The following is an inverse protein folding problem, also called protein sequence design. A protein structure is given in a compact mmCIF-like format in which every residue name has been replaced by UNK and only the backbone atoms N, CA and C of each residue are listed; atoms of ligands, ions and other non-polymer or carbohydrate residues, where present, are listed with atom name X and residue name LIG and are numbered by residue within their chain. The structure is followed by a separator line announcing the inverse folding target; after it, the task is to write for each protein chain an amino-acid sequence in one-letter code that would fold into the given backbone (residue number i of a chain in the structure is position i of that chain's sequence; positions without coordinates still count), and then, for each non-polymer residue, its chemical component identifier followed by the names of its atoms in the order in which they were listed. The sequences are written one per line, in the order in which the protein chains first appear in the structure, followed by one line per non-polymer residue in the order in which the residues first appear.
data_IF_291973396858
#
_entry.id   IF_291973396858
#
_cell.length_a   1.000
_cell.length_b   1.000
_cell.length_c   1.000
_cell.angle_alpha   90.00
_cell.angle_beta   90.00
_cell.angle_gamma   90.00
#
_symmetry.space_group_name_H-M   'P 1'
#
loop_
_entity.id
_entity.type
_entity.pdbx_description
1 polymer ?
#
# COMPACT_ATOMS: atom_id res chain seq x y z
N UNK A 1 -24.44 19.60 4.15
CA UNK A 1 -22.85 19.37 4.62
C UNK A 1 -22.41 19.07 3.87
N UNK A 2 -21.26 19.72 2.89
CA UNK A 2 -20.24 19.71 2.53
C UNK A 2 -19.35 19.01 2.49
N UNK A 3 -19.16 17.62 2.37
CA UNK A 3 -18.41 16.28 2.61
C UNK A 3 -16.78 16.85 1.73
N UNK A 4 -15.90 17.50 2.55
CA UNK A 4 -14.65 17.27 2.08
C UNK A 4 -14.33 15.88 1.61
N UNK A 5 -14.52 15.30 0.71
CA UNK A 5 -13.86 14.31 -0.28
C UNK A 5 -12.07 14.22 0.22
N UNK A 6 -11.78 13.49 1.58
CA UNK A 6 -10.51 12.84 1.56
C UNK A 6 -9.75 12.17 0.64
N UNK A 7 -8.58 11.83 0.23
CA UNK A 7 -8.05 10.89 -0.34
C UNK A 7 -8.10 9.37 -0.05
N UNK A 8 -8.83 8.98 1.75
CA UNK A 8 -9.07 8.17 1.88
C UNK A 8 -10.66 7.50 1.66
N UNK A 9 -11.06 8.45 1.21
CA UNK A 9 -12.90 8.33 1.20
C UNK A 9 -13.23 6.99 -0.04
N UNK A 10 -12.39 7.38 -0.85
CA UNK A 10 -12.69 5.86 -1.81
C UNK A 10 -12.06 5.09 -1.38
N UNK A 11 -11.13 4.65 -0.73
CA UNK A 11 -10.57 3.44 -0.72
C UNK A 11 -11.35 2.66 1.06
N UNK A 12 -11.94 4.05 1.49
CA UNK A 12 -12.64 3.53 2.72
C UNK A 12 -13.76 3.14 2.31
N UNK A 13 -14.71 3.27 1.26
CA UNK A 13 -15.92 2.47 0.22
C UNK A 13 -15.40 1.16 -0.10
N UNK A 14 -14.58 1.27 -1.43
CA UNK A 14 -13.92 -0.14 -1.59
C UNK A 14 -13.84 -1.11 -0.23
N UNK A 15 -12.63 -0.34 1.02
CA UNK A 15 -12.91 -1.63 2.15
C UNK A 15 -13.79 -1.99 2.55
N UNK A 16 -15.22 -1.29 2.90
CA UNK A 16 -16.24 -1.21 3.61
C UNK A 16 -17.52 -2.22 2.88
N UNK A 17 -17.59 -1.40 1.64
CA UNK A 17 -18.74 -1.98 1.10
C UNK A 17 -18.60 -2.85 0.04
N UNK A 18 -17.29 -2.90 -0.83
CA UNK A 18 -17.05 -3.68 -1.94
C UNK A 18 -16.66 -5.33 -1.22
N UNK A 19 -15.56 -4.94 -0.74
CA UNK A 19 -14.74 -6.25 -0.30
C UNK A 19 -15.39 -7.00 0.18
N UNK A 20 -15.31 -8.02 0.02
CA UNK A 20 -15.68 -9.31 0.86
C UNK A 20 -15.12 -9.90 2.40
N UNK A 21 -15.15 -10.04 3.41
CA UNK A 21 -14.64 -10.33 4.65
C UNK A 21 -13.60 -11.42 4.57
N UNK A 22 -13.27 -12.75 3.33
CA UNK A 22 -12.17 -13.35 2.71
C UNK A 22 -11.69 -12.62 1.73
N UNK A 23 -11.80 -11.37 1.34
CA UNK A 23 -11.07 -10.29 0.42
C UNK A 23 -10.32 -9.72 1.33
N UNK A 24 -10.81 -9.18 2.35
CA UNK A 24 -10.10 -8.23 3.28
C UNK A 24 -8.99 -9.06 4.70
N UNK A 25 -9.38 -9.89 4.45
CA UNK A 25 -8.60 -11.24 5.56
C UNK A 25 -7.08 -11.52 4.39
N UNK A 26 -7.42 -11.81 3.21
CA UNK A 26 -6.30 -12.06 2.18
C UNK A 26 -5.20 -10.42 2.19
N UNK A 27 -6.01 -9.65 1.94
CA UNK A 27 -5.32 -8.20 1.99
C UNK A 27 -4.61 -7.66 3.16
N UNK A 28 -5.29 -8.11 4.07
CA UNK A 28 -4.64 -8.08 5.70
C UNK A 28 -3.12 -8.82 5.66
N UNK A 29 -3.37 -10.37 5.16
CA UNK A 29 -2.34 -11.31 5.10
C UNK A 29 -1.19 -10.77 4.25
N UNK A 30 -1.37 -10.46 2.91
CA UNK A 30 -0.76 -10.18 2.33
C UNK A 30 0.10 -8.82 2.52
N UNK A 31 -0.57 -8.11 3.02
CA UNK A 31 -0.04 -6.82 3.21
C UNK A 31 1.33 -6.96 4.77
N UNK A 32 0.43 -7.50 5.99
CA UNK A 32 1.55 -8.06 6.45
C UNK A 32 2.75 -9.16 6.22
N UNK A 33 2.76 -9.84 5.17
CA UNK A 33 3.98 -10.45 4.81
C UNK A 33 5.03 -9.77 4.19
N UNK A 34 4.52 -8.76 3.67
CA UNK A 34 5.46 -7.68 3.30
C UNK A 34 5.96 -6.50 3.90
N UNK A 35 4.82 -6.30 4.64
CA UNK A 35 4.98 -4.97 5.75
C UNK A 35 5.78 -5.18 6.84
N UNK A 36 6.47 -6.72 7.26
CA UNK A 36 7.22 -7.17 7.92
C UNK A 36 8.79 -6.93 7.86
N UNK A 37 9.16 -6.64 6.70
CA UNK A 37 10.40 -6.42 6.16
C UNK A 37 11.01 -4.70 6.07
N UNK A 38 9.89 -3.82 6.16
CA UNK A 38 10.10 -2.40 6.36
C UNK A 38 10.76 -1.78 7.54
N UNK A 39 11.02 -0.83 7.59
CA UNK A 39 11.93 -0.11 9.15
C UNK A 39 10.58 0.25 9.16
N UNK A 40 10.57 0.29 11.01
CA UNK A 40 9.72 0.33 11.77
C UNK A 40 8.70 1.66 11.06
N UNK A 41 9.92 3.07 11.23
CA UNK A 41 9.24 4.51 10.76
C UNK A 41 8.02 3.67 9.72
N UNK A 42 8.53 3.30 8.54
CA UNK A 42 7.39 2.69 7.49
C UNK A 42 6.26 2.29 7.79
N UNK A 43 6.26 1.20 8.53
CA UNK A 43 5.33 0.09 9.21
C UNK A 43 4.76 1.26 9.89
N UNK A 44 4.78 2.41 11.01
CA UNK A 44 4.07 3.24 11.68
C UNK A 44 3.67 4.26 10.23
N UNK A 45 4.09 5.13 9.85
CA UNK A 45 3.46 5.77 8.55
C UNK A 45 2.49 5.28 7.97
N UNK A 46 2.29 3.60 7.57
CA UNK A 46 1.86 2.71 6.47
C UNK A 46 0.75 2.58 7.85
N UNK A 47 0.70 2.00 8.53
CA UNK A 47 -0.19 2.08 9.96
C UNK A 47 -1.27 3.39 10.31
N UNK A 48 -0.63 4.49 10.10
CA UNK A 48 -1.55 5.75 10.23
C UNK A 48 -2.32 5.70 9.25
N UNK A 49 -1.61 5.23 7.69
CA UNK A 49 -3.06 5.72 6.81
C UNK A 49 -3.89 4.42 6.47
N UNK A 50 -3.55 3.39 7.28
CA UNK A 50 -4.61 2.59 6.92
C UNK A 50 -5.51 3.12 8.26
N UNK A 51 -5.52 3.44 9.46
CA UNK A 51 -6.40 3.57 10.38
C UNK A 51 -6.99 4.97 10.14
N UNK A 52 -6.44 5.69 9.20
CA UNK A 52 -7.39 7.33 8.60
C UNK A 52 -8.48 6.47 7.77
N UNK A 53 -8.31 5.39 6.59
CA UNK A 53 -9.10 4.13 5.86
C UNK A 53 -10.01 3.51 6.81
N UNK A 54 -9.76 2.94 7.58
CA UNK A 54 -10.51 2.07 8.83
C UNK A 54 -9.63 1.78 9.70
N UNK A 55 -10.06 2.12 11.03
CA UNK A 55 -9.39 1.61 12.84
C UNK A 55 -8.92 -0.40 12.36
N UNK A 56 -9.74 -0.82 12.10
CA UNK A 56 -10.20 -2.31 12.09
C UNK A 56 -9.38 -3.00 11.09
N UNK A 57 -9.05 -1.89 9.95
CA UNK A 57 -8.20 -2.41 8.78
C UNK A 57 -6.61 -2.13 9.67
N UNK A 58 -6.05 -0.84 10.25
CA UNK A 58 -4.94 -1.16 10.68
C UNK A 58 -4.24 -1.87 11.93
N UNK A 59 -5.60 -2.03 12.66
CA UNK A 59 -5.58 -3.28 13.81
C UNK A 59 -5.59 -4.77 13.25
N UNK A 60 -6.04 -4.87 12.18
CA UNK A 60 -5.99 -6.79 11.61
C UNK A 60 -4.46 -6.76 11.29
N UNK A 61 -3.98 -5.81 10.32
CA UNK A 61 -2.59 -5.87 10.00
C UNK A 61 -1.54 -5.95 11.19
N UNK A 62 -1.73 -5.06 12.32
CA UNK A 62 -0.99 -5.19 13.19
C UNK A 62 -0.69 -6.13 14.03
N UNK A 63 -1.77 -6.83 14.72
CA UNK A 63 -2.28 -8.21 14.84
C UNK A 63 -1.51 -9.93 14.09
N UNK A 64 -1.18 -9.12 13.03
CA UNK A 64 -0.50 -10.19 12.36
C UNK A 64 0.73 -10.49 12.06
N UNK A 65 1.19 -8.94 12.41
CA UNK A 65 3.07 -8.79 12.56
C UNK A 65 3.37 -9.28 13.32
N UNK A 66 5.02 -9.59 13.61
CA UNK A 66 5.87 -10.24 14.32
C UNK A 66 5.51 -9.40 16.07
N UNK A 67 5.67 -10.38 16.77
CA UNK A 67 5.56 -10.13 18.12
C UNK A 67 6.83 -8.97 18.11
N UNK A 68 8.09 -8.97 17.74
CA UNK A 68 9.31 -8.13 17.84
C UNK A 68 9.25 -6.86 17.16
N UNK A 69 8.17 -6.72 16.40
CA UNK A 69 8.01 -5.45 15.45
C UNK A 69 6.30 -4.72 16.18
N UNK A 70 5.29 -5.73 16.87
CA UNK A 70 4.21 -5.10 17.78
C UNK A 70 4.71 -4.34 18.18
N UNK A 71 5.90 -4.86 19.86
CA UNK A 71 6.79 -4.23 20.45
C UNK A 71 7.39 -2.85 20.46
N UNK A 72 8.08 -2.74 19.57
CA UNK A 72 8.04 -1.48 19.01
C UNK A 72 7.00 -0.02 18.13
N UNK A 73 5.79 -1.03 18.09
CA UNK A 73 4.63 -0.07 17.05
C UNK A 73 3.77 0.51 18.36
N UNK A 74 3.44 1.34 18.51
CA UNK A 74 1.91 1.99 19.41
C UNK A 74 0.66 2.17 18.94
N UNK A 75 -0.10 1.21 18.87
CA UNK A 75 -1.65 1.67 17.76
C UNK A 75 -2.65 2.20 18.27
N UNK A 76 -1.77 2.59 20.15
CA UNK A 76 -3.01 4.41 20.04
C UNK A 76 -2.07 5.19 19.71
N UNK A 77 -0.83 5.65 19.70
CA UNK A 77 -0.11 6.76 18.79
C UNK A 77 -0.16 6.52 17.19
N UNK A 78 -0.77 5.53 16.58
CA UNK A 78 -1.14 5.47 15.38
C UNK A 78 -2.50 5.61 14.73
N UNK A 79 -3.38 5.80 16.15
CA UNK A 79 -4.74 6.08 15.88
C UNK A 79 -4.60 7.88 15.76
N UNK A 80 -3.90 8.30 16.94
CA UNK A 80 -3.65 9.55 17.08
C UNK A 80 -3.50 10.51 16.08
N UNK A 81 -2.20 9.59 15.33
CA UNK A 81 -1.46 10.26 14.03
C UNK A 81 -2.67 10.21 12.87
N UNK A 82 -3.43 9.32 13.15
CA UNK A 82 -4.62 8.95 11.65
C UNK A 82 -4.86 10.20 11.19
N UNK A 83 -5.04 11.58 11.97
CA UNK A 83 -5.77 12.65 11.59
C UNK A 83 -4.49 13.66 10.43
N UNK A 84 -3.66 12.95 11.06
CA UNK A 84 -2.45 14.06 9.97
C UNK A 84 -2.18 12.83 8.62
N UNK A 85 -2.45 11.76 8.51
CA UNK A 85 -2.52 10.54 7.40
C UNK A 85 -2.19 11.50 6.16
N UNK A 86 -2.91 12.56 5.30
CA UNK A 86 -2.32 13.27 4.48
C UNK A 86 -0.93 13.98 4.33
N UNK A 87 -0.61 14.64 5.11
CA UNK A 87 0.82 14.50 5.68
C UNK A 87 2.08 13.29 4.96
N UNK A 88 1.67 12.07 5.56
CA UNK A 88 2.90 10.89 5.23
C UNK A 88 3.10 10.78 3.88
N UNK A 89 4.53 10.85 3.99
CA UNK A 89 5.16 10.80 2.24
C UNK A 89 5.84 11.75 1.75
N UNK A 90 4.75 12.95 2.10
CA UNK A 90 4.75 14.48 1.49
C UNK A 90 6.45 14.95 1.21
N UNK A 91 6.70 14.39 2.72
CA UNK A 91 8.39 15.28 3.14
C UNK A 91 9.26 15.54 2.00
N UNK A 92 9.54 16.44 1.42
CA UNK A 92 10.80 16.72 0.62
C UNK A 92 11.56 15.91 0.13
N UNK A 93 12.03 15.22 1.44
CA UNK A 93 13.36 14.62 1.27
C UNK A 93 14.02 13.02 1.02
N UNK A 94 12.63 12.61 0.62
CA UNK A 94 13.17 10.73 0.96
C UNK A 94 12.74 10.58 -0.83
N UNK A 95 13.48 10.52 -1.73
CA UNK A 95 13.71 9.69 -2.69
C UNK A 95 15.94 10.18 -3.23
N UNK A 96 16.36 8.81 -2.33
CA UNK A 96 17.42 9.30 -3.28
C UNK A 96 17.58 8.98 -5.16
N UNK A 97 18.11 10.38 -5.19
CA UNK A 97 18.29 10.63 -6.74
C UNK A 97 18.65 9.30 -7.71
N UNK A 98 19.48 8.97 -7.11
CA UNK A 98 20.00 7.48 -7.38
C UNK A 98 19.55 6.35 -7.81
N UNK A 99 18.23 5.99 -7.41
CA UNK A 99 17.35 5.22 -8.10
C UNK A 99 16.44 5.52 -8.99
N UNK A 100 16.67 6.23 -9.24
CA UNK A 100 15.78 7.03 -10.67
C UNK A 100 16.23 5.44 -11.75
N UNK A 101 15.89 4.56 -11.58
CA UNK A 101 15.88 3.70 -13.39
C UNK A 101 15.29 4.55 -14.57
N UNK A 102 16.35 4.63 -15.48
CA UNK A 102 15.73 5.20 -16.87
C UNK A 102 15.12 4.33 -17.48
N UNK A 103 13.47 4.86 -17.37
CA UNK A 103 12.47 4.71 -18.05
C UNK A 103 12.83 4.69 -19.80
N UNK A 104 13.80 4.98 -19.76
CA UNK A 104 13.99 4.66 -21.78
C UNK A 104 14.67 4.10 -21.95
N UNK A 105 14.78 2.12 -22.03
CA UNK A 105 14.89 0.86 -22.88
C UNK A 105 14.46 0.19 -22.79
N UNK A 106 12.84 0.15 -22.55
CA UNK A 106 11.79 -0.85 -23.05
C UNK A 106 10.71 -0.87 -23.97
N UNK A 107 11.13 -0.25 -24.68
CA UNK A 107 10.63 -0.25 -26.18
C UNK A 107 11.25 -0.89 -27.20
N UNK A 108 11.94 -2.07 -26.22
CA UNK A 108 12.82 -2.97 -27.43
C UNK A 108 12.44 -4.58 -27.46
N UNK A 109 11.47 -4.93 -26.70
CA UNK A 109 11.65 -6.15 -26.32
C UNK A 109 10.25 -7.00 -26.96
N UNK A 110 9.39 -6.38 -27.49
CA UNK A 110 7.79 -6.54 -27.92
C UNK A 110 7.73 -6.01 -29.39
N UNK A 111 8.85 -6.54 -30.27
CA UNK A 111 8.68 -6.82 -31.39
C UNK A 111 9.28 -7.66 -32.40
N UNK A 112 9.22 -8.84 -32.14
CA UNK A 112 10.18 -10.39 -32.32
C UNK A 112 9.17 -11.70 -32.54
N UNK A 113 7.66 -11.47 -31.72
CA UNK A 113 7.13 -12.66 -31.34
C UNK A 113 5.89 -12.33 -32.01
N UNK A 114 5.06 -11.84 -32.76
CA UNK A 114 4.12 -11.50 -33.77
C UNK A 114 4.59 -11.81 -35.33
N UNK A 115 5.64 -12.03 -35.63
CA UNK A 115 6.09 -12.29 -37.02
C UNK A 115 6.30 -14.05 -37.46
N UNK A 116 5.79 -15.09 -36.33
CA UNK A 116 5.83 -16.20 -36.58
C UNK A 116 4.70 -16.68 -36.79
N UNK A 117 3.41 -15.78 -36.51
CA UNK A 117 2.05 -16.90 -36.51
C UNK A 117 1.06 -16.18 -37.85
N UNK A 118 2.21 -15.51 -38.63
CA UNK A 118 1.70 -15.40 -40.21
C UNK A 118 2.46 -15.85 -41.19
N UNK A 119 2.70 -17.19 -40.55
CA UNK A 119 3.52 -17.95 -41.94
C UNK A 119 3.24 -18.96 -41.98
N UNK A 120 1.91 -19.39 -41.39
CA UNK A 120 1.42 -21.02 -41.64
C UNK A 120 -0.30 -21.17 -42.33
N UNK A 121 -0.45 -19.88 -43.08
CA UNK A 121 -1.47 -20.05 -44.30
C UNK A 121 -0.94 -19.58 -45.53
N UNK A 122 -0.58 -20.99 -45.83
CA UNK A 122 -0.86 -21.12 -47.46
C UNK A 122 -1.53 -22.34 -47.76
#
# INVERSE_FOLDING_TARGET
MKVNLTEYDQIRELYTRVMTDTQSEHLHSDTAKLLKFADTIVQHKYLVQQCAISPRYAQAIYDILPADQQAKLDIEKIGQDASTAHLVGKDVFRMPRKLMYPTTKIIGVCRTSLARVQGLIK
#
